data_IF_494613149679
#
_entry.id   IF_494613149679
#
_cell.length_a   1.000
_cell.length_b   1.000
_cell.length_c   1.000
_cell.angle_alpha   90.00
_cell.angle_beta   90.00
_cell.angle_gamma   90.00
#
_symmetry.space_group_name_H-M   'P 1'
#
loop_
_entity.id
_entity.type
_entity.pdbx_description
1 polymer ?
#
# COMPACT_ATOMS: atom_id res chain seq x y z
N UNK A 1 -9.80 17.54 -9.15
CA UNK A 1 -10.43 16.52 -8.01
C UNK A 1 -11.57 16.31 -9.17
N UNK A 2 -11.79 17.36 -10.47
CA UNK A 2 -13.00 16.67 -11.55
C UNK A 2 -11.91 15.43 -12.36
N UNK A 3 -10.16 15.26 -12.70
CA UNK A 3 -9.36 14.48 -12.99
C UNK A 3 -9.70 13.59 -12.12
N UNK A 4 -10.38 13.22 -11.03
CA UNK A 4 -9.77 12.34 -10.49
C UNK A 4 -11.19 11.32 -10.43
N UNK A 5 -12.23 12.50 -10.57
CA UNK A 5 -13.51 11.81 -10.93
C UNK A 5 -13.55 10.95 -12.74
N UNK A 6 -13.34 11.63 -13.15
CA UNK A 6 -12.85 10.94 -15.02
C UNK A 6 -12.71 10.26 -14.93
N UNK A 7 -11.06 10.12 -13.90
CA UNK A 7 -10.59 8.98 -13.84
C UNK A 7 -11.33 7.75 -13.51
N UNK A 8 -11.53 7.89 -12.54
CA UNK A 8 -12.34 6.70 -11.81
C UNK A 8 -13.48 6.12 -12.40
N UNK A 9 -14.17 7.35 -13.09
CA UNK A 9 -15.36 6.88 -14.40
C UNK A 9 -14.94 6.23 -14.90
N UNK A 10 -14.28 6.66 -15.70
CA UNK A 10 -13.26 5.96 -16.99
C UNK A 10 -12.80 4.51 -16.79
N UNK A 11 -12.01 4.08 -15.55
CA UNK A 11 -11.58 2.88 -14.69
C UNK A 11 -12.26 2.25 -14.84
N UNK A 12 -13.73 2.26 -14.12
CA UNK A 12 -15.19 1.80 -13.78
C UNK A 12 -15.55 1.00 -15.02
N UNK A 13 -15.88 2.11 -16.21
CA UNK A 13 -16.42 1.77 -17.44
C UNK A 13 -15.46 0.72 -18.27
N UNK A 14 -13.87 0.50 -18.19
CA UNK A 14 -13.00 -0.34 -18.66
C UNK A 14 -13.29 -1.74 -17.72
N UNK A 15 -13.71 -1.81 -16.27
CA UNK A 15 -13.88 -2.91 -15.60
C UNK A 15 -15.11 -3.46 -15.73
N UNK A 16 -16.42 -2.40 -16.42
CA UNK A 16 -17.75 -3.38 -16.80
C UNK A 16 -17.22 -3.66 -18.03
N UNK A 17 -16.52 -3.72 -18.93
CA UNK A 17 -16.32 -4.13 -20.57
C UNK A 17 -15.07 -5.56 -20.02
N UNK A 18 -15.23 -6.10 -18.47
CA UNK A 18 -14.18 -6.89 -18.04
C UNK A 18 -12.85 -7.08 -18.91
N UNK A 19 -12.31 -5.43 -18.37
CA UNK A 19 -10.82 -5.37 -18.54
C UNK A 19 -10.26 -5.30 -17.22
N UNK A 20 -9.00 -5.83 -17.14
CA UNK A 20 -8.41 -5.36 -15.93
C UNK A 20 -7.73 -3.61 -16.05
N UNK A 21 -7.86 -3.04 -15.16
CA UNK A 21 -7.56 -1.48 -14.68
C UNK A 21 -6.77 -1.21 -13.69
N UNK A 22 -5.38 -0.64 -13.94
CA UNK A 22 -4.78 -0.11 -12.65
C UNK A 22 -4.48 1.36 -12.17
N UNK A 23 -4.58 1.77 -11.80
CA UNK A 23 -4.44 3.45 -11.17
C UNK A 23 -3.32 3.49 -10.29
N UNK A 24 -2.24 3.95 -10.94
CA UNK A 24 -0.80 4.66 -9.98
C UNK A 24 -1.26 6.18 -9.45
N UNK A 25 -1.43 6.27 -8.18
CA UNK A 25 -1.88 7.34 -7.47
C UNK A 25 -0.88 7.74 -6.61
N UNK A 26 -0.05 8.94 -6.88
CA UNK A 26 0.63 9.66 -6.24
C UNK A 26 0.34 11.66 -5.86
N UNK A 27 -0.70 11.22 -4.42
CA UNK A 27 -0.61 10.83 -3.59
C UNK A 27 -2.57 10.74 -3.11
N UNK A 28 -2.75 9.67 -2.25
CA UNK A 28 -4.00 9.36 -1.23
C UNK A 28 -3.80 10.67 -0.25
N UNK A 29 -2.66 10.72 0.29
CA UNK A 29 -2.82 11.85 1.37
C UNK A 29 -3.28 12.89 0.64
N UNK A 30 -2.65 13.79 -0.18
CA UNK A 30 -2.57 15.17 -1.29
C UNK A 30 -4.30 14.84 -1.41
N UNK A 31 -4.61 13.50 -2.39
CA UNK A 31 -6.26 14.12 -2.57
C UNK A 31 -7.38 14.52 -1.63
N UNK A 32 -6.76 13.54 -0.15
CA UNK A 32 -7.92 13.83 1.07
C UNK A 32 -7.44 15.35 1.56
N UNK A 33 -6.22 16.14 1.89
CA UNK A 33 -5.99 17.32 1.66
C UNK A 33 -6.69 18.47 1.25
N UNK A 34 -7.03 18.08 0.12
CA UNK A 34 -7.60 18.65 -0.97
C UNK A 34 -9.11 18.14 -0.94
N UNK A 35 -9.23 17.18 -0.68
CA UNK A 35 -10.77 17.36 -0.29
C UNK A 35 -11.26 17.66 1.00
N UNK A 36 -10.38 17.79 2.19
CA UNK A 36 -10.52 18.54 3.38
C UNK A 36 -10.94 19.85 3.23
N UNK A 37 -9.91 20.89 2.48
CA UNK A 37 -10.33 21.98 2.30
C UNK A 37 -11.32 22.64 1.75
N UNK A 38 -12.49 22.18 0.99
CA UNK A 38 -13.51 22.32 -0.05
C UNK A 38 -14.95 21.91 0.43
N UNK A 39 -14.56 20.83 1.35
CA UNK A 39 -16.01 20.28 1.85
C UNK A 39 -16.22 21.09 3.09
N UNK A 40 -18.07 21.65 2.42
CA UNK A 40 -18.75 22.36 3.54
C UNK A 40 -18.51 22.32 4.82
N UNK A 41 -18.08 23.10 6.09
CA UNK A 41 -17.68 22.63 7.59
C UNK A 41 -18.89 21.47 7.75
N UNK A 42 -18.65 20.37 8.30
CA UNK A 42 -19.80 19.40 9.07
C UNK A 42 -20.01 20.05 10.25
N UNK A 43 -19.24 20.96 11.00
CA UNK A 43 -19.60 21.18 12.35
C UNK A 43 -18.68 20.38 13.34
N UNK A 44 -18.16 18.70 12.85
CA UNK A 44 -17.61 18.13 13.46
C UNK A 44 -16.11 18.07 13.04
N UNK A 45 -14.94 18.51 13.61
CA UNK A 45 -13.96 18.13 13.38
C UNK A 45 -12.68 17.24 14.48
N UNK A 46 -12.48 16.15 13.25
CA UNK A 46 -11.49 14.91 14.17
C UNK A 46 -10.17 15.56 14.20
N UNK A 47 -9.60 14.90 14.95
CA UNK A 47 -8.26 15.20 15.85
C UNK A 47 -7.49 15.59 14.52
N UNK A 48 -6.44 16.41 14.73
CA UNK A 48 -5.64 16.71 13.40
C UNK A 48 -6.38 17.64 12.46
N UNK A 49 -7.54 18.42 12.55
CA UNK A 49 -8.24 19.51 11.34
C UNK A 49 -8.92 18.52 10.17
N UNK A 50 -9.40 17.52 10.55
CA UNK A 50 -9.98 16.82 9.58
C UNK A 50 -11.68 16.59 9.88
N UNK A 51 -12.44 17.46 8.69
CA UNK A 51 -13.63 17.80 8.90
C UNK A 51 -14.35 16.14 8.88
N UNK A 52 -14.90 15.39 9.54
CA UNK A 52 -15.87 14.40 9.61
C UNK A 52 -16.47 13.98 7.98
N UNK A 53 -16.49 14.68 7.27
CA UNK A 53 -16.91 14.66 6.20
C UNK A 53 -16.44 14.48 4.87
N UNK A 54 -14.95 15.14 4.94
CA UNK A 54 -13.88 15.08 4.19
C UNK A 54 -13.28 14.06 3.64
N UNK A 55 -13.65 12.65 4.06
CA UNK A 55 -12.72 11.22 4.19
C UNK A 55 -13.80 10.75 3.34
N UNK A 56 -15.01 11.08 3.36
CA UNK A 56 -16.09 10.00 2.69
C UNK A 56 -15.73 10.13 1.15
N UNK A 57 -15.16 11.18 0.41
CA UNK A 57 -14.85 11.11 -1.05
C UNK A 57 -13.77 10.47 -1.41
N UNK A 58 -12.65 10.46 -0.81
CA UNK A 58 -11.13 9.81 -0.66
C UNK A 58 -11.59 8.46 -0.26
N UNK A 59 -12.03 7.84 0.77
CA UNK A 59 -12.68 6.48 0.67
C UNK A 59 -13.25 5.75 0.02
N UNK A 60 -14.36 6.36 -1.11
CA UNK A 60 -14.78 5.68 -1.83
C UNK A 60 -14.28 5.83 -2.97
N UNK A 61 -13.36 6.71 -3.26
CA UNK A 61 -12.47 6.63 -4.35
C UNK A 61 -11.45 5.27 -4.35
N UNK A 62 -10.61 5.12 -3.27
CA UNK A 62 -9.86 4.03 -2.74
C UNK A 62 -10.42 2.62 -2.65
N UNK A 63 -11.56 2.89 -2.05
CA UNK A 63 -12.40 1.31 -2.09
C UNK A 63 -13.32 1.34 -3.48
N UNK A 64 -12.43 2.04 -4.12
CA UNK A 64 -13.59 1.39 -5.66
C UNK A 64 -12.86 0.12 -6.06
N UNK A 65 -11.63 -0.18 -5.82
CA UNK A 65 -10.51 -0.90 -5.93
C UNK A 65 -10.83 -2.27 -5.27
N UNK A 66 -11.25 -3.27 -6.23
CA UNK A 66 -11.96 -4.96 -6.24
C UNK A 66 -11.94 -5.46 -7.52
N UNK A 67 -11.65 -7.06 -6.94
CA UNK A 67 -11.71 -7.76 -7.99
C UNK A 67 -13.29 -8.00 -8.17
N UNK A 68 -13.80 -8.58 -9.45
CA UNK A 68 -14.56 -8.60 -9.93
C UNK A 68 -15.40 -9.90 -10.27
N UNK A 69 -16.23 -10.69 -9.75
CA UNK A 69 -16.29 -12.05 -10.22
C UNK A 69 -16.59 -12.62 -11.76
N UNK A 70 -17.53 -11.80 -11.96
CA UNK A 70 -18.15 -12.11 -13.41
C UNK A 70 -17.60 -10.86 -14.47
N UNK A 71 -15.85 -11.13 -14.00
CA UNK A 71 -15.16 -10.75 -14.84
C UNK A 71 -14.25 -9.19 -14.80
N UNK A 72 -13.57 -9.02 -15.44
CA UNK A 72 -12.15 -7.54 -14.72
C UNK A 72 -11.99 -7.05 -13.58
N UNK A 73 -11.27 -6.37 -13.03
CA UNK A 73 -10.87 -5.85 -11.92
C UNK A 73 -10.04 -4.52 -11.57
N UNK A 74 -10.50 -3.72 -10.34
CA UNK A 74 -9.88 -2.42 -10.42
C UNK A 74 -8.77 -2.71 -9.47
N UNK A 75 -7.81 -2.34 -9.85
CA UNK A 75 -6.39 -2.25 -8.76
C UNK A 75 -5.87 -0.85 -8.56
N UNK A 76 -5.41 -0.40 -7.16
CA UNK A 76 -5.22 0.92 -7.44
C UNK A 76 -4.02 0.97 -6.26
N UNK A 77 -2.90 1.61 -6.95
CA UNK A 77 -1.68 1.46 -5.65
C UNK A 77 -1.71 2.98 -5.38
N UNK A 78 -1.89 3.63 -4.41
CA UNK A 78 -1.47 4.85 -4.13
C UNK A 78 -0.43 4.82 -2.76
N UNK A 79 0.71 6.03 -3.20
CA UNK A 79 1.40 6.64 -1.97
C UNK A 79 0.67 7.32 -1.12
N UNK A 80 1.03 6.94 0.26
CA UNK A 80 0.48 7.72 1.47
C UNK A 80 1.55 8.18 1.95
N UNK A 81 1.94 8.71 2.60
CA UNK A 81 2.65 10.15 3.25
C UNK A 81 2.81 9.82 4.74
N UNK A 82 3.53 9.71 6.00
CA UNK A 82 3.63 9.46 7.04
C UNK A 82 4.95 10.15 7.63
N UNK A 83 5.11 10.22 9.15
CA UNK A 83 5.42 11.13 9.48
C UNK A 83 6.22 12.12 8.74
N UNK A 84 5.53 13.31 8.51
CA UNK A 84 5.85 14.18 7.85
C UNK A 84 5.32 15.28 9.15
N UNK A 85 5.06 15.35 10.06
CA UNK A 85 4.58 15.86 11.51
C UNK A 85 3.87 16.86 11.43
N UNK A 86 2.56 16.35 10.69
CA UNK A 86 1.20 16.70 10.43
C UNK A 86 0.33 15.89 11.20
N UNK A 87 -0.23 15.92 12.18
CA UNK A 87 -1.55 15.10 12.87
C UNK A 87 -2.35 15.00 12.01
N UNK A 88 -2.58 15.60 10.59
CA UNK A 88 -3.54 15.24 9.78
C UNK A 88 -3.49 14.14 8.87
N UNK A 89 -1.94 14.26 7.99
CA UNK A 89 -1.75 13.14 7.84
C UNK A 89 -1.48 11.33 8.54
N UNK A 90 -1.46 11.95 9.80
CA UNK A 90 -1.40 10.59 10.51
C UNK A 90 -2.81 9.64 10.49
N UNK A 91 -3.93 11.33 10.81
CA UNK A 91 -5.58 10.66 10.87
C UNK A 91 -5.91 10.02 9.35
N UNK A 92 -5.23 10.94 8.19
CA UNK A 92 -5.67 10.26 6.63
C UNK A 92 -4.96 9.13 6.54
N UNK A 93 -3.69 8.89 7.46
CA UNK A 93 -3.17 7.21 7.15
C UNK A 93 -4.09 6.01 7.65
N UNK A 94 -4.17 6.33 8.64
CA UNK A 94 -4.82 5.58 9.28
C UNK A 94 -6.14 5.85 9.43
N UNK A 95 -6.93 6.32 8.37
CA UNK A 95 -8.45 6.19 8.10
C UNK A 95 -8.13 5.30 6.49
N UNK A 96 -7.00 5.36 5.92
CA UNK A 96 -6.71 4.70 5.02
C UNK A 96 -6.19 3.04 4.89
N UNK A 97 -5.30 3.39 6.01
CA UNK A 97 -5.28 1.84 6.14
C UNK A 97 -6.17 0.55 6.57
N UNK A 98 -7.61 1.32 7.34
CA UNK A 98 -8.55 0.35 7.34
C UNK A 98 -9.31 0.14 5.86
N UNK A 99 -9.02 0.94 4.64
CA UNK A 99 -9.75 0.55 3.98
C UNK A 99 -9.26 -0.34 2.71
N UNK A 100 -7.41 -0.33 3.04
CA UNK A 100 -6.91 -0.85 1.98
C UNK A 100 -7.11 -2.20 2.20
N UNK A 101 -6.70 -3.03 1.84
CA UNK A 101 -5.98 -4.57 2.19
C UNK A 101 -4.44 -5.06 1.52
N UNK A 102 -4.17 -4.14 1.15
CA UNK A 102 -2.60 -4.17 1.08
C UNK A 102 -1.12 -3.24 1.38
N UNK A 103 -0.14 -2.93 2.24
CA UNK A 103 0.91 -2.29 2.80
C UNK A 103 2.09 -2.29 2.52
N UNK A 104 2.71 -1.47 1.60
CA UNK A 104 4.50 -1.76 1.40
C UNK A 104 4.74 -0.35 2.24
N UNK A 105 5.29 -0.40 3.36
CA UNK A 105 5.48 0.58 4.35
C UNK A 105 7.50 1.29 4.06
N UNK A 106 7.63 2.44 3.54
CA UNK A 106 9.29 2.89 3.27
C UNK A 106 10.36 3.01 4.46
N UNK A 107 11.20 3.00 4.75
CA UNK A 107 11.96 3.22 6.08
C UNK A 107 13.06 4.13 5.60
N UNK A 108 12.94 5.61 6.16
CA UNK A 108 13.75 6.60 6.36
C UNK A 108 14.98 6.34 6.63
N UNK A 109 14.94 5.42 7.83
CA UNK A 109 16.51 5.23 7.80
C UNK A 109 17.13 4.44 7.15
N UNK A 110 16.38 3.52 6.76
CA UNK A 110 17.30 2.35 5.21
C UNK A 110 17.26 3.62 3.97
N UNK A 111 16.95 4.11 3.52
CA UNK A 111 17.06 5.45 2.74
C UNK A 111 17.96 5.85 2.94
N UNK A 112 18.02 6.71 4.11
CA UNK A 112 19.23 7.71 4.30
C UNK A 112 20.83 6.68 4.32
N UNK A 113 20.42 5.83 4.75
CA UNK A 113 21.91 4.95 4.35
C UNK A 113 21.96 4.24 3.03
N UNK A 114 21.14 5.07 1.99
CA UNK A 114 21.27 4.69 0.45
C UNK A 114 21.05 3.14 0.39
N UNK A 115 20.88 2.84 1.01
CA UNK A 115 19.82 0.93 0.80
C UNK A 115 18.58 1.01 -0.16
N UNK A 116 18.66 0.41 -1.46
CA UNK A 116 17.31 0.10 -2.20
C UNK A 116 16.85 -1.25 -2.30
N UNK A 117 15.62 -1.28 -2.47
CA UNK A 117 14.49 -0.78 -2.12
C UNK A 117 14.28 -0.71 -0.43
N UNK A 118 14.41 0.67 -0.46
CA UNK A 118 13.95 1.03 1.19
C UNK A 118 12.68 0.59 1.97
N UNK A 119 12.49 -0.83 2.26
CA UNK A 119 11.51 -1.80 2.54
C UNK A 119 11.31 -1.51 4.02
N UNK A 120 10.34 -1.48 4.45
CA UNK A 120 10.27 -2.10 5.76
C UNK A 120 9.19 -3.63 5.93
N UNK A 121 9.53 -4.40 5.69
CA UNK A 121 9.83 -6.14 5.75
C UNK A 121 8.67 -5.86 6.61
N UNK A 122 9.15 -6.35 8.20
CA UNK A 122 7.86 -6.61 9.38
C UNK A 122 6.68 -5.56 8.92
N UNK A 123 6.66 -4.66 8.84
CA UNK A 123 5.38 -3.47 8.74
C UNK A 123 4.76 -4.32 7.73
N UNK A 124 5.57 -4.57 6.60
CA UNK A 124 4.27 -4.24 5.17
C UNK A 124 3.76 -5.77 4.80
N UNK A 125 2.65 -6.08 4.54
CA UNK A 125 1.99 -6.91 4.08
C UNK A 125 0.84 -6.97 3.12
N UNK A 126 0.12 -8.40 3.01
CA UNK A 126 -1.22 -8.41 2.07
C UNK A 126 -2.58 -9.14 2.80
N UNK A 127 -3.76 -8.29 3.07
CA UNK A 127 -4.68 -9.53 3.65
C UNK A 127 -5.02 -10.80 2.48
N UNK A 128 -5.14 -11.70 3.02
CA UNK A 128 -5.59 -12.94 2.21
C UNK A 128 -4.20 -13.06 1.67
N UNK A 129 -3.23 -13.27 1.75
CA UNK A 129 -2.16 -13.46 0.64
C UNK A 129 -2.47 -15.15 0.33
N UNK A 130 -2.83 -15.91 0.99
CA UNK A 130 -2.72 -17.49 0.69
C UNK A 130 -3.64 -17.60 -0.42
N UNK A 131 -4.35 -16.47 -1.20
CA UNK A 131 -5.35 -16.35 -2.76
C UNK A 131 -4.43 -15.79 -3.72
N UNK A 132 -3.10 -15.75 -3.06
CA UNK A 132 -2.42 -14.95 -4.33
C UNK A 132 -1.23 -15.56 -4.85
N UNK A 133 -0.61 -16.40 -3.47
CA UNK A 133 0.30 -17.26 -3.41
C UNK A 133 0.31 -18.80 -3.70
N UNK A 134 1.19 -19.11 -3.93
CA UNK A 134 0.91 -21.09 -4.22
C UNK A 134 1.05 -21.76 -2.59
N UNK A 135 0.90 -22.54 -1.98
CA UNK A 135 0.76 -22.91 -0.58
C UNK A 135 2.41 -23.19 0.23
N UNK A 136 3.21 -23.21 -1.29
CA UNK A 136 4.51 -23.82 -0.40
C UNK A 136 5.34 -22.29 -0.77
N UNK A 137 5.25 -21.67 -1.41
CA UNK A 137 5.31 -20.20 -1.60
C UNK A 137 5.59 -19.11 0.05
N UNK A 138 4.10 -19.31 0.34
CA UNK A 138 3.79 -18.85 1.41
C UNK A 138 4.51 -19.36 2.35
N UNK A 139 4.71 -20.87 2.58
CA UNK A 139 5.26 -21.34 3.65
C UNK A 139 6.58 -20.83 3.36
N UNK A 140 7.45 -20.78 2.60
CA UNK A 140 8.97 -19.75 2.23
C UNK A 140 8.91 -18.62 2.36
N UNK A 141 7.85 -18.02 2.67
CA UNK A 141 7.52 -16.39 2.64
C UNK A 141 7.30 -15.90 4.44
N UNK A 142 6.82 -17.15 5.30
CA UNK A 142 6.81 -17.27 6.42
C UNK A 142 8.09 -17.50 7.16
N UNK A 143 8.63 -18.59 6.96
CA UNK A 143 10.11 -18.92 7.12
C UNK A 143 10.89 -17.29 6.88
N UNK A 144 11.23 -17.15 6.04
CA UNK A 144 12.07 -15.73 5.92
C UNK A 144 11.34 -14.90 6.69
N UNK A 145 10.02 -14.24 6.73
CA UNK A 145 9.91 -13.25 7.77
C UNK A 145 9.83 -14.12 8.97
N UNK A 146 9.50 -14.99 9.51
CA UNK A 146 10.49 -15.14 11.09
C UNK A 146 12.10 -15.03 10.83
N UNK A 147 12.48 -15.51 10.48
CA UNK A 147 14.47 -15.35 9.84
C UNK A 147 14.74 -13.65 10.42
N UNK A 148 13.70 -12.73 9.08
CA UNK A 148 14.20 -11.27 9.37
C UNK A 148 13.62 -10.47 10.94
N UNK A 149 11.99 -11.34 11.37
CA UNK A 149 11.74 -10.49 12.63
C UNK A 149 12.22 -9.78 13.51
N UNK A 150 13.55 -11.33 14.33
CA UNK A 150 14.38 -10.21 15.21
C UNK A 150 14.96 -9.57 14.86
N UNK A 151 15.59 -8.82 13.23
CA UNK A 151 17.24 -8.15 13.11
C UNK A 151 16.31 -6.47 12.55
N UNK A 152 17.10 -5.71 13.25
CA UNK A 152 16.68 -4.50 12.88
C UNK A 152 16.31 -3.68 11.69
N UNK A 153 15.85 -3.18 10.95
CA UNK A 153 15.18 -3.04 9.97
C UNK A 153 16.00 -2.37 8.56
N UNK A 154 17.56 -2.00 9.38
CA UNK A 154 18.73 -2.03 8.19
C UNK A 154 19.15 -3.15 8.28
N UNK A 155 19.51 -4.38 9.03
CA UNK A 155 20.12 -5.24 9.22
C UNK A 155 19.45 -6.45 8.58
N UNK A 156 18.47 -6.37 8.47
CA UNK A 156 17.42 -6.94 7.53
C UNK A 156 17.67 -6.80 5.77
N UNK A 157 17.36 -6.13 5.60
CA UNK A 157 17.25 -5.31 4.94
C UNK A 157 18.67 -5.59 3.64
N UNK A 158 19.74 -5.12 4.77
CA UNK A 158 21.16 -5.43 4.21
C UNK A 158 21.43 -6.89 3.62
N UNK A 159 20.82 -8.19 4.82
CA UNK A 159 20.47 -9.25 4.64
C UNK A 159 19.93 -9.96 3.83
N UNK A 160 18.66 -9.45 3.28
CA UNK A 160 17.99 -9.88 2.08
C UNK A 160 18.55 -9.57 0.70
N UNK A 161 18.72 -8.38 0.82
CA UNK A 161 19.96 -8.00 -0.59
C UNK A 161 20.84 -8.92 -0.55
N UNK A 162 21.72 -9.14 0.05
CA UNK A 162 22.71 -10.45 0.28
C UNK A 162 22.77 -11.30 -0.37
N UNK A 163 21.40 -11.82 0.17
CA UNK A 163 20.65 -12.97 -0.23
C UNK A 163 20.77 -13.24 -1.71
N UNK A 164 19.27 -11.85 -1.82
CA UNK A 164 19.34 -11.90 -3.08
C UNK A 164 20.04 -11.60 -4.69
N UNK A 165 21.21 -10.89 -4.07
CA UNK A 165 22.43 -10.65 -5.13
C UNK A 165 22.56 -11.80 -5.71
N UNK A 166 22.87 -13.02 -4.79
CA UNK A 166 23.25 -14.50 -5.32
C UNK A 166 22.91 -14.88 -6.26
N UNK A 167 21.57 -14.61 -6.66
CA UNK A 167 20.42 -15.77 -7.33
C UNK A 167 19.71 -14.50 -8.43
N UNK A 168 19.75 -15.20 -9.36
CA UNK A 168 18.62 -14.31 -10.37
C UNK A 168 17.19 -14.04 -10.19
N UNK A 169 16.81 -15.18 -9.56
CA UNK A 169 14.92 -15.29 -9.61
C UNK A 169 14.71 -15.70 -7.69
N UNK A 170 13.41 -15.39 -7.64
CA UNK A 170 13.00 -15.79 -6.62
C UNK A 170 12.87 -17.29 -5.84
N UNK A 171 12.74 -18.06 -7.28
CA UNK A 171 12.78 -19.42 -6.82
C UNK A 171 13.82 -19.93 -6.82
N UNK A 172 15.27 -19.12 -7.46
CA UNK A 172 16.76 -20.00 -6.90
C UNK A 172 16.85 -19.41 -5.44
N UNK A 173 16.55 -17.90 -4.87
CA UNK A 173 16.48 -17.76 -3.70
C UNK A 173 16.13 -18.88 -2.89
N UNK A 174 15.20 -19.21 -2.99
CA UNK A 174 14.02 -19.85 -1.90
C UNK A 174 14.84 -21.38 -1.76
N UNK A 175 15.58 -21.64 -2.85
CA UNK A 175 15.43 -23.01 -3.17
C UNK A 175 17.22 -23.18 -2.11
N UNK A 176 17.67 -21.91 -2.07
CA UNK A 176 19.42 -21.57 -1.66
C UNK A 176 18.81 -21.80 0.17
N UNK A 177 17.69 -21.49 0.40
CA UNK A 177 17.28 -21.21 1.79
C UNK A 177 16.75 -22.58 2.40
N UNK A 178 16.48 -23.40 1.52
CA UNK A 178 16.04 -24.84 2.18
C UNK A 178 17.47 -25.77 2.31
N UNK A 179 18.82 -25.42 2.13
CA UNK A 179 20.24 -25.75 2.49
C UNK A 179 21.12 -25.29 3.62
#
# INVERSE_FOLDING_TARGET
KEITKTVIEKAKRLVEHKRNAVILLDSITRLARAYNTVVPTSGKVLTGGVDANALHRPKRFFGAARNIEEGGSLTIIATALIDTGSRMDDVIYEEFKGTGNNEIHLDRKIAEKRIYPAININRSGTRREELLTSPDELQKTWILRKLLHPMDEIAAMEFLLDRLKVTKTNNEFFESMKR
#
